data_IF_252087213307
#
_entry.id   IF_252087213307
#
_cell.length_a   1.000
_cell.length_b   1.000
_cell.length_c   1.000
_cell.angle_alpha   90.00
_cell.angle_beta   90.00
_cell.angle_gamma   90.00
#
_symmetry.space_group_name_H-M   'P 1'
#
loop_
_entity.id
_entity.type
_entity.pdbx_description
1 polymer ?
#
# COMPACT_ATOMS: atom_id res chain seq x y z
N UNK A 1 7.44 21.34 15.21
CA UNK A 1 6.68 20.06 15.95
C UNK A 1 5.71 19.79 14.52
N UNK A 2 5.80 19.18 14.28
CA UNK A 2 4.76 18.71 13.16
C UNK A 2 3.60 17.88 13.61
N UNK A 3 2.64 17.82 13.62
CA UNK A 3 1.40 17.10 14.20
C UNK A 3 0.59 16.61 12.74
N UNK A 4 0.34 15.54 12.71
CA UNK A 4 -1.24 15.13 11.67
C UNK A 4 -2.33 14.90 12.38
N UNK A 5 -3.45 15.52 11.37
CA UNK A 5 -4.84 15.56 11.75
C UNK A 5 -5.50 14.87 11.11
N UNK A 6 -6.38 13.59 11.43
CA UNK A 6 -6.90 12.68 10.26
C UNK A 6 -7.98 12.19 10.72
N UNK A 7 -9.00 12.14 10.21
CA UNK A 7 -10.42 12.01 10.89
C UNK A 7 -11.07 10.37 9.58
N UNK A 8 -11.32 9.50 10.91
CA UNK A 8 -11.14 8.09 9.92
C UNK A 8 -12.86 7.70 10.16
N UNK A 9 -13.38 7.02 9.12
CA UNK A 9 -14.84 5.78 9.31
C UNK A 9 -14.31 4.80 9.23
N UNK A 10 -15.20 4.31 10.68
CA UNK A 10 -14.85 2.85 10.93
C UNK A 10 -15.85 2.07 11.03
N UNK A 11 -15.84 1.19 10.27
CA UNK A 11 -16.88 -0.13 10.30
C UNK A 11 -17.32 -1.26 11.30
N UNK A 12 -17.54 -1.08 12.52
CA UNK A 12 -17.78 -2.03 13.63
C UNK A 12 -19.67 -2.64 13.70
N UNK A 13 -19.03 -3.92 13.86
CA UNK A 13 -20.51 -4.17 14.31
C UNK A 13 -21.67 -3.94 13.18
N UNK A 14 -21.39 -3.89 12.30
CA UNK A 14 -22.92 -3.19 11.46
C UNK A 14 -22.61 -2.07 11.30
N UNK A 15 -22.55 -0.80 12.26
CA UNK A 15 -22.11 0.57 12.44
C UNK A 15 -21.18 0.72 12.23
N UNK A 16 -20.95 2.42 11.84
CA UNK A 16 -20.11 3.34 11.72
C UNK A 16 -19.93 4.36 12.61
N UNK A 17 -18.71 4.32 13.06
CA UNK A 17 -18.40 5.37 14.22
C UNK A 17 -16.71 5.99 13.39
N UNK A 18 -16.60 7.37 13.91
CA UNK A 18 -15.83 8.17 13.31
C UNK A 18 -14.59 8.68 14.47
N UNK A 19 -13.12 8.52 13.82
CA UNK A 19 -12.50 8.61 15.16
C UNK A 19 -11.37 9.88 14.34
N UNK A 20 -11.11 10.54 15.27
CA UNK A 20 -10.16 11.78 15.38
C UNK A 20 -8.29 11.08 15.89
N UNK A 21 -7.83 11.18 14.81
CA UNK A 21 -6.04 10.83 15.16
C UNK A 21 -6.01 11.86 14.72
N UNK A 22 -4.57 11.82 16.23
CA UNK A 22 -3.73 12.95 16.14
C UNK A 22 -1.87 11.89 16.49
N UNK A 23 -1.31 12.30 15.53
CA UNK A 23 -0.11 11.90 15.17
C UNK A 23 0.78 13.34 15.56
N UNK A 24 1.85 12.75 16.47
CA UNK A 24 3.02 13.99 16.73
C UNK A 24 4.11 13.41 17.30
N UNK A 25 5.44 14.05 17.10
CA UNK A 25 6.47 14.09 17.96
C UNK A 25 6.03 14.87 19.32
N UNK A 26 5.49 14.19 20.21
CA UNK A 26 5.45 14.05 21.94
C UNK A 26 6.20 13.39 22.55
N UNK A 27 7.23 13.61 23.50
CA UNK A 27 7.84 13.01 23.77
C UNK A 27 6.61 12.48 25.34
N UNK A 28 5.72 11.45 24.81
CA UNK A 28 4.57 11.17 25.42
C UNK A 28 4.83 9.88 26.93
N UNK A 29 4.72 10.61 28.16
CA UNK A 29 4.64 9.09 29.04
C UNK A 29 3.84 8.25 29.09
N UNK A 30 2.56 8.00 28.17
CA UNK A 30 1.49 7.64 27.88
C UNK A 30 0.43 8.02 28.35
N UNK A 31 0.72 9.28 28.50
CA UNK A 31 -0.55 9.56 29.35
C UNK A 31 -1.31 10.91 27.85
N UNK A 32 -2.99 10.30 28.19
CA UNK A 32 -3.19 10.60 26.33
C UNK A 32 -3.87 12.03 27.16
N UNK A 33 -3.85 13.13 26.19
CA UNK A 33 -3.84 14.47 26.98
C UNK A 33 -5.52 14.82 26.71
N UNK A 34 -6.60 15.82 27.42
CA UNK A 34 -7.12 15.99 27.09
C UNK A 34 -7.52 17.52 26.10
N UNK A 35 -8.50 17.00 25.04
CA UNK A 35 -8.79 16.85 23.75
C UNK A 35 -10.25 17.83 23.59
N UNK A 36 -10.03 19.05 23.07
CA UNK A 36 -11.41 19.81 22.73
C UNK A 36 -11.38 20.79 21.21
N UNK A 37 -12.20 20.37 20.44
CA UNK A 37 -12.23 20.97 19.22
C UNK A 37 -13.00 22.33 19.43
N UNK A 38 -12.68 23.48 18.75
CA UNK A 38 -13.37 24.71 18.74
C UNK A 38 -13.04 26.02 18.07
N UNK A 39 -13.58 27.11 18.07
CA UNK A 39 -12.42 28.53 17.75
C UNK A 39 -11.68 29.03 18.33
N UNK A 40 -11.12 29.88 18.02
CA UNK A 40 -10.61 30.95 19.05
C UNK A 40 -11.41 31.90 20.32
N UNK A 41 -12.50 31.91 19.50
CA UNK A 41 -13.51 32.07 20.68
C UNK A 41 -14.70 31.55 21.10
N UNK A 42 -14.64 30.37 20.67
CA UNK A 42 -15.67 29.49 21.44
C UNK A 42 -15.20 28.48 21.41
N UNK A 43 -15.00 27.39 22.75
CA UNK A 43 -14.95 25.87 22.77
C UNK A 43 -15.96 25.09 22.10
N UNK A 44 -16.21 24.28 21.16
CA UNK A 44 -17.74 23.79 20.92
C UNK A 44 -17.75 22.64 21.74
N UNK A 45 -16.60 21.54 21.79
CA UNK A 45 -16.81 20.46 22.29
C UNK A 45 -15.48 19.79 22.54
N UNK A 46 -15.36 19.07 23.46
CA UNK A 46 -14.55 17.68 23.96
C UNK A 46 -14.63 16.25 23.57
N UNK A 47 -13.73 15.76 22.68
CA UNK A 47 -14.03 14.31 22.47
C UNK A 47 -13.27 13.47 23.34
N UNK A 48 -13.48 12.05 23.44
CA UNK A 48 -13.89 11.49 24.13
C UNK A 48 -12.42 10.42 23.94
N UNK A 49 -11.13 9.92 24.70
CA UNK A 49 -10.20 9.26 24.00
C UNK A 49 -10.68 8.13 23.72
N UNK A 50 -9.95 7.34 22.96
CA UNK A 50 -10.63 5.88 22.70
C UNK A 50 -9.48 5.23 23.86
N UNK A 51 -10.00 4.55 25.01
CA UNK A 51 -9.26 3.33 25.42
C UNK A 51 -8.36 2.43 24.95
N UNK A 52 -6.72 2.75 26.00
CA UNK A 52 -5.59 1.91 24.97
C UNK A 52 -6.15 0.37 25.12
N UNK A 53 -7.08 -0.04 25.93
CA UNK A 53 -7.16 -1.79 25.46
C UNK A 53 -8.20 -2.33 24.32
N UNK A 54 -9.01 -0.65 23.84
CA UNK A 54 -9.68 -0.62 22.20
C UNK A 54 -9.00 -0.63 21.44
N UNK A 55 -7.71 0.30 21.56
CA UNK A 55 -6.70 0.47 20.73
C UNK A 55 -6.02 -1.25 20.05
N UNK A 56 -6.02 -1.96 18.72
CA UNK A 56 -5.12 -3.06 18.49
C UNK A 56 -4.33 -2.68 18.35
N UNK A 57 -3.41 -1.27 17.95
CA UNK A 57 -2.42 -0.54 16.93
C UNK A 57 -1.08 -1.18 17.54
N UNK A 58 0.03 -1.56 17.05
CA UNK A 58 1.24 -1.51 17.63
C UNK A 58 1.78 0.24 18.11
N UNK A 59 2.23 1.12 18.96
CA UNK A 59 2.65 1.97 18.97
C UNK A 59 3.66 1.94 18.54
N UNK A 60 3.94 3.41 18.11
CA UNK A 60 5.35 3.74 16.97
C UNK A 60 6.04 3.64 18.20
N UNK A 61 7.49 3.90 17.94
CA UNK A 61 8.83 4.36 19.02
C UNK A 61 8.93 5.50 18.66
N UNK A 62 8.42 6.28 17.08
CA UNK A 62 9.10 7.40 16.62
C UNK A 62 8.13 8.63 16.67
N UNK A 63 7.00 8.36 17.28
CA UNK A 63 5.77 9.35 16.96
C UNK A 63 4.54 8.69 18.50
N UNK A 64 3.69 9.46 18.67
CA UNK A 64 2.60 9.37 19.71
C UNK A 64 1.73 9.29 18.92
N UNK A 65 0.72 8.35 19.44
CA UNK A 65 -0.61 8.54 18.37
C UNK A 65 -1.76 8.45 19.59
N UNK A 66 -2.80 9.18 19.16
CA UNK A 66 -3.68 9.49 19.87
C UNK A 66 -5.23 9.41 19.05
N UNK A 67 -5.50 8.87 19.59
CA UNK A 67 -7.51 8.49 19.42
C UNK A 67 -8.48 8.73 19.97
N UNK A 68 -9.32 9.52 18.91
CA UNK A 68 -10.79 10.27 19.61
C UNK A 68 -11.94 9.48 18.94
N UNK A 69 -13.09 9.55 19.73
CA UNK A 69 -14.48 9.52 18.91
C UNK A 69 -14.51 10.96 18.85
N UNK A 70 -14.46 10.79 17.58
CA UNK A 70 -14.97 12.12 16.85
C UNK A 70 -16.43 13.24 16.99
N UNK A 71 -17.60 11.61 17.57
CA UNK A 71 -18.84 11.59 17.23
C UNK A 71 -19.21 11.96 16.13
N UNK A 72 -20.36 12.69 16.70
CA UNK A 72 -21.46 13.33 15.99
C UNK A 72 -20.82 14.61 14.51
N UNK A 73 -20.66 14.09 13.41
CA UNK A 73 -19.67 14.84 12.58
C UNK A 73 -20.64 16.32 11.88
N UNK A 74 -21.83 16.19 12.28
CA UNK A 74 -22.56 17.11 11.94
C UNK A 74 -22.39 18.50 12.57
N UNK A 75 -21.51 17.92 14.35
CA UNK A 75 -20.80 19.21 14.84
C UNK A 75 -19.69 19.32 14.55
N UNK A 76 -19.11 19.30 13.48
CA UNK A 76 -17.92 19.20 13.21
C UNK A 76 -17.82 20.73 12.10
N UNK A 77 -19.24 20.53 11.06
CA UNK A 77 -19.49 21.13 10.12
C UNK A 77 -19.57 22.50 10.75
N UNK A 78 -20.90 22.39 11.83
CA UNK A 78 -21.22 23.51 12.64
C UNK A 78 -20.18 24.53 12.94
N UNK A 79 -18.90 23.99 13.07
CA UNK A 79 -17.57 24.75 13.49
C UNK A 79 -17.29 25.33 12.53
N UNK A 80 -16.89 25.02 11.17
CA UNK A 80 -17.25 25.89 9.97
C UNK A 80 -18.01 27.36 9.56
N UNK A 81 -19.84 26.62 9.65
CA UNK A 81 -20.32 28.11 10.19
C UNK A 81 -20.05 29.00 11.22
N UNK A 82 -19.66 28.74 12.03
CA UNK A 82 -19.35 29.47 13.43
C UNK A 82 -17.94 30.07 13.06
N UNK A 83 -16.99 29.49 12.25
CA UNK A 83 -15.73 29.55 11.91
C UNK A 83 -15.52 31.07 11.01
N UNK A 84 -16.77 31.34 10.22
CA UNK A 84 -16.86 32.42 8.99
C UNK A 84 -15.89 33.70 9.57
N UNK A 85 -15.16 34.08 10.63
CA UNK A 85 -14.37 34.92 10.85
C UNK A 85 -13.16 34.33 12.21
N UNK A 86 -12.90 33.27 11.99
CA UNK A 86 -12.31 32.45 12.80
C UNK A 86 -11.42 31.18 12.17
N UNK A 87 -10.38 30.20 13.14
CA UNK A 87 -9.91 29.19 12.43
C UNK A 87 -10.53 28.23 13.64
N UNK A 88 -10.70 27.37 12.75
CA UNK A 88 -11.17 25.51 14.04
C UNK A 88 -9.58 25.45 14.03
N UNK A 89 -9.30 24.89 15.86
CA UNK A 89 -8.10 24.36 16.55
C UNK A 89 -8.98 23.17 17.25
N UNK A 90 -7.21 22.16 17.32
CA UNK A 90 -7.44 21.57 17.95
C UNK A 90 -6.68 22.08 19.39
N UNK A 91 -7.39 21.93 20.68
CA UNK A 91 -6.41 22.71 22.00
C UNK A 91 -6.31 21.14 22.51
N UNK A 92 -5.22 20.77 23.20
CA UNK A 92 -4.51 19.75 23.77
C UNK A 92 -4.12 20.18 25.20
N UNK A 93 -4.50 19.81 26.35
CA UNK A 93 -4.54 20.36 27.03
C UNK A 93 -3.82 18.64 28.05
N UNK A 94 -2.58 18.98 28.39
CA UNK A 94 -1.67 17.94 28.65
C UNK A 94 -1.50 17.68 30.74
N UNK A 95 -2.18 18.88 31.05
CA UNK A 95 -2.57 19.15 32.76
C UNK A 95 -3.78 19.54 32.90
N UNK A 96 -4.46 19.90 34.55
CA UNK A 96 -5.21 20.23 34.52
C UNK A 96 -5.26 21.77 34.53
N UNK A 97 -3.96 22.54 34.54
CA UNK A 97 -4.02 23.82 34.72
C UNK A 97 -2.79 24.34 33.75
N UNK A 98 -2.45 23.80 32.71
CA UNK A 98 -1.62 24.12 31.64
C UNK A 98 -2.28 24.99 30.77
N UNK A 99 -1.50 26.03 30.18
CA UNK A 99 -2.10 26.78 29.08
C UNK A 99 -2.14 25.53 27.81
N UNK A 100 -3.35 25.25 27.12
CA UNK A 100 -3.95 23.93 26.13
C UNK A 100 -2.57 24.70 25.14
N UNK A 101 -2.08 23.54 24.03
CA UNK A 101 -1.36 23.88 23.03
C UNK A 101 -2.70 23.69 22.14
N UNK A 102 -2.38 24.47 21.14
CA UNK A 102 -3.97 24.23 20.07
C UNK A 102 -2.88 24.31 18.24
N UNK A 103 -3.15 23.68 17.59
CA UNK A 103 -2.59 23.51 16.23
C UNK A 103 -4.67 23.82 15.72
N UNK A 104 -4.07 24.40 14.31
CA UNK A 104 -4.84 24.94 13.17
C UNK A 104 -5.12 23.58 12.37
N UNK A 105 -7.27 23.19 12.40
CA UNK A 105 -7.66 21.91 11.87
C UNK A 105 -8.60 22.04 11.14
N UNK A 106 -8.38 23.97 10.01
CA UNK A 106 -9.63 24.32 10.12
C UNK A 106 -9.36 23.34 8.11
N UNK A 107 -8.83 23.10 7.81
CA UNK A 107 -8.88 22.47 6.25
C UNK A 107 -9.07 20.81 6.13
N UNK A 108 -9.13 20.43 7.31
CA UNK A 108 -9.70 19.11 7.93
C UNK A 108 -11.41 19.30 7.92
N UNK A 109 -11.70 19.99 8.36
CA UNK A 109 -12.80 20.51 9.11
C UNK A 109 -13.67 20.95 7.81
N UNK A 110 -13.12 21.36 6.75
CA UNK A 110 -13.84 21.87 5.53
C UNK A 110 -13.51 21.09 4.56
N UNK A 111 -13.70 19.72 4.50
CA UNK A 111 -13.56 18.83 3.68
C UNK A 111 -14.60 17.65 4.05
N UNK A 112 -15.02 17.71 5.42
CA UNK A 112 -16.08 16.68 6.03
C UNK A 112 -17.31 16.87 5.56
N UNK A 113 -17.68 18.18 5.25
CA UNK A 113 -19.20 17.78 4.05
C UNK A 113 -19.26 17.09 2.65
N UNK A 114 -18.23 17.59 1.96
CA UNK A 114 -18.00 16.71 1.01
C UNK A 114 -17.29 15.02 1.14
N UNK A 115 -16.84 15.08 2.19
CA UNK A 115 -16.34 13.23 2.21
C UNK A 115 -17.60 12.67 2.60
N UNK A 116 -19.02 13.45 3.42
CA UNK A 116 -19.91 12.54 4.09
C UNK A 116 -21.31 12.26 2.75
N UNK A 117 -20.74 12.79 1.01
CA UNK A 117 -21.62 13.32 0.24
C UNK A 117 -20.61 12.39 -0.92
N UNK A 118 -19.69 12.09 -0.92
CA UNK A 118 -19.01 10.96 -1.41
C UNK A 118 -19.91 9.63 -1.54
N UNK A 119 -20.02 9.28 -3.10
CA UNK A 119 -20.63 7.89 -2.94
C UNK A 119 -19.14 6.72 -2.46
N UNK A 120 -19.21 5.80 -1.92
CA UNK A 120 -18.26 4.84 -1.82
C UNK A 120 -17.13 4.26 -2.34
N UNK A 121 -17.78 4.70 -3.94
CA UNK A 121 -16.90 4.20 -4.84
C UNK A 121 -15.87 5.50 -5.27
N UNK A 122 -16.07 6.74 -4.50
CA UNK A 122 -15.28 7.85 -4.56
C UNK A 122 -14.58 8.23 -3.06
N UNK A 123 -15.13 7.55 -2.25
CA UNK A 123 -14.65 7.88 -1.00
C UNK A 123 -13.38 6.78 -1.67
N UNK A 124 -11.69 7.42 -0.98
CA UNK A 124 -10.16 7.10 -1.07
C UNK A 124 -10.97 5.32 0.00
N UNK A 125 -10.53 4.13 -0.55
CA UNK A 125 -10.83 3.16 -0.39
C UNK A 125 -9.92 3.16 1.00
N UNK A 126 -10.72 2.75 2.18
CA UNK A 126 -9.70 2.27 3.48
C UNK A 126 -9.06 0.95 3.13
N UNK A 127 -7.81 1.73 3.24
CA UNK A 127 -6.99 0.08 3.22
C UNK A 127 -5.51 0.61 2.11
N UNK A 128 -4.45 -0.45 2.00
CA UNK A 128 -3.22 -0.57 1.17
C UNK A 128 -3.93 0.09 -0.05
N UNK A 129 -3.35 1.23 -1.23
CA UNK A 129 -3.69 0.93 -2.24
C UNK A 129 -3.68 -0.60 -3.53
N UNK A 130 -2.47 -1.23 -2.56
CA UNK A 130 -2.02 -2.63 -3.29
C UNK A 130 -1.83 -3.26 -2.45
N UNK A 131 -1.75 -4.30 -2.21
CA UNK A 131 -1.66 -5.47 -0.97
C UNK A 131 -1.25 -6.70 -1.69
N UNK A 132 0.29 -7.55 -1.06
CA UNK A 132 0.42 -8.93 -1.99
C UNK A 132 0.83 -9.57 -0.45
N UNK A 133 0.88 -10.51 -1.05
CA UNK A 133 1.03 -11.51 0.29
C UNK A 133 2.13 -12.73 -0.19
N UNK A 134 2.48 -12.95 0.54
CA UNK A 134 4.29 -13.71 0.60
C UNK A 134 4.29 -14.70 1.21
N UNK A 135 3.81 -16.01 1.12
CA UNK A 135 3.51 -17.39 1.95
C UNK A 135 5.20 -17.71 2.39
N UNK A 136 5.03 -18.13 3.55
CA UNK A 136 5.92 -18.87 4.79
C UNK A 136 7.16 -17.78 4.29
N UNK A 137 7.33 -16.21 4.33
CA UNK A 137 8.10 -15.21 4.33
C UNK A 137 8.05 -14.83 5.56
N UNK A 138 9.50 -14.55 6.54
CA UNK A 138 9.16 -13.38 7.53
C UNK A 138 9.02 -12.17 6.92
N UNK A 139 8.57 -10.72 7.83
CA UNK A 139 8.89 -9.81 7.78
C UNK A 139 10.17 -9.16 7.09
N UNK A 140 11.10 -9.25 8.14
CA UNK A 140 12.51 -9.25 7.82
C UNK A 140 12.70 -9.42 6.63
N UNK A 141 12.90 -10.80 6.14
CA UNK A 141 13.52 -11.36 5.19
C UNK A 141 12.95 -10.31 3.83
N UNK A 142 11.57 -10.15 3.82
CA UNK A 142 11.00 -9.15 2.35
C UNK A 142 11.19 -8.02 2.75
N UNK A 143 11.55 -7.45 3.70
CA UNK A 143 12.43 -6.30 3.93
C UNK A 143 13.32 -6.18 3.11
N UNK A 144 13.98 -7.15 3.81
CA UNK A 144 15.73 -6.78 2.80
C UNK A 144 15.46 -6.93 1.12
N UNK A 145 14.74 -8.07 1.06
CA UNK A 145 14.40 -8.37 -0.81
C UNK A 145 13.81 -7.05 -1.26
N UNK A 146 12.86 -6.33 -0.93
CA UNK A 146 12.32 -5.29 -1.60
C UNK A 146 13.09 -3.92 -1.35
N UNK A 147 13.60 -3.26 -0.28
CA UNK A 147 15.14 -2.99 -0.22
C UNK A 147 15.92 -2.65 -1.18
N UNK A 148 16.18 -4.42 -1.21
CA UNK A 148 17.38 -4.92 -2.57
C UNK A 148 16.76 -4.29 -3.77
N UNK A 149 15.58 -4.64 -4.48
CA UNK A 149 14.82 -4.73 -5.52
C UNK A 149 14.17 -2.82 -5.86
N UNK A 150 14.13 -2.34 -4.71
CA UNK A 150 14.27 -0.43 -4.84
C UNK A 150 15.56 0.08 -5.00
N UNK A 151 16.44 -0.43 -4.68
CA UNK A 151 17.98 -0.11 -4.91
C UNK A 151 18.62 -0.60 -6.21
N UNK A 152 18.25 -0.39 -7.48
CA UNK A 152 19.39 -1.03 -8.32
C UNK A 152 20.80 -0.69 -8.37
N UNK A 153 21.28 -1.82 -8.70
CA UNK A 153 22.85 -1.78 -8.15
C UNK A 153 23.60 -1.76 -9.52
N UNK A 154 24.27 -1.08 -9.15
CA UNK A 154 25.87 -1.44 -10.35
C UNK A 154 26.40 -2.55 -10.39
N UNK A 155 27.15 -3.20 -11.02
CA UNK A 155 27.64 -4.46 -11.06
C UNK A 155 29.06 -4.37 -9.91
N UNK A 156 29.70 -3.03 -9.26
CA UNK A 156 30.12 -2.55 -7.96
C UNK A 156 29.59 -2.77 -6.95
N UNK A 157 27.75 -2.88 -6.84
CA UNK A 157 27.25 -2.91 -5.48
C UNK A 157 27.03 -1.78 -4.85
N UNK A 158 26.97 -0.68 -5.98
CA UNK A 158 26.53 0.82 -5.40
C UNK A 158 24.95 0.86 -5.92
N UNK A 159 24.05 1.49 -5.34
CA UNK A 159 22.73 1.82 -5.76
C UNK A 159 22.80 2.84 -7.16
N UNK A 160 22.69 2.06 -8.00
CA UNK A 160 22.54 2.77 -9.24
C UNK A 160 20.86 3.91 -9.40
N UNK A 161 21.08 5.52 -9.57
CA UNK A 161 20.63 6.60 -9.72
C UNK A 161 19.34 6.60 -10.54
N UNK A 162 19.75 5.44 -11.24
CA UNK A 162 18.88 5.42 -13.06
C UNK A 162 17.41 5.06 -12.80
N UNK A 163 17.55 4.45 -12.08
CA UNK A 163 15.84 3.87 -11.80
C UNK A 163 15.28 4.79 -10.66
N UNK A 164 14.08 4.83 -10.68
CA UNK A 164 13.09 6.13 -10.39
C UNK A 164 12.75 6.57 -9.26
N UNK A 165 13.26 5.62 -8.19
CA UNK A 165 13.05 5.77 -7.10
C UNK A 165 14.11 5.10 -6.13
N UNK A 166 14.36 5.76 -4.97
CA UNK A 166 15.63 6.04 -3.67
C UNK A 166 14.87 5.38 -2.49
N UNK A 167 15.19 4.31 -1.99
CA UNK A 167 15.13 3.89 -0.62
C UNK A 167 15.67 4.66 0.51
N UNK A 168 14.93 5.10 1.35
CA UNK A 168 15.88 5.30 2.74
C UNK A 168 15.40 4.70 4.26
N UNK A 169 15.92 4.17 4.89
CA UNK A 169 16.08 3.43 5.98
C UNK A 169 15.34 4.55 6.42
N UNK A 170 13.92 3.55 7.53
CA UNK A 170 13.48 4.28 8.52
C UNK A 170 13.83 3.65 9.99
N UNK A 171 15.05 3.28 10.18
CA UNK A 171 15.22 2.68 11.44
C UNK A 171 14.66 1.45 11.56
N UNK A 172 14.22 1.12 13.17
CA UNK A 172 14.06 0.11 13.40
C UNK A 172 12.40 -0.45 13.12
N UNK A 173 11.81 -0.05 12.55
CA UNK A 173 10.39 0.02 12.05
C UNK A 173 10.35 -1.36 11.15
N UNK A 174 9.39 -2.26 11.04
CA UNK A 174 9.29 -2.79 9.77
C UNK A 174 8.72 -2.14 8.79
N UNK A 175 8.46 -1.05 8.51
CA UNK A 175 8.66 -0.24 7.35
C UNK A 175 9.11 0.42 6.25
N UNK A 176 9.23 0.45 5.24
CA UNK A 176 10.26 1.31 4.80
C UNK A 176 9.81 2.53 3.90
N UNK A 177 10.42 3.47 3.17
CA UNK A 177 9.97 4.53 2.30
C UNK A 177 10.87 4.82 0.75
N UNK A 178 10.03 4.99 0.22
CA UNK A 178 10.40 4.98 -1.34
C UNK A 178 10.21 6.47 -1.43
N UNK A 179 10.78 7.25 -2.03
CA UNK A 179 10.77 8.24 -3.11
C UNK A 179 11.42 8.47 -4.05
N UNK A 180 11.01 9.30 -5.56
CA UNK A 180 11.51 9.36 -6.64
C UNK A 180 13.41 10.26 -6.42
N UNK A 181 13.57 9.57 -7.34
CA UNK A 181 15.35 10.07 -7.22
C UNK A 181 15.78 11.65 -7.29
N UNK A 182 14.88 12.14 -7.78
CA UNK A 182 14.43 13.80 -7.68
C UNK A 182 13.38 14.40 -6.80
N UNK A 183 13.21 14.23 -6.09
CA UNK A 183 11.84 14.32 -5.74
C UNK A 183 11.49 13.57 -3.82
N UNK A 184 11.78 14.69 -3.13
CA UNK A 184 11.80 14.48 -1.89
C UNK A 184 10.77 14.42 -1.51
N UNK A 185 9.63 15.13 -1.62
CA UNK A 185 8.28 15.31 -1.81
C UNK A 185 7.56 14.37 -1.59
N UNK A 186 7.32 13.37 -2.69
CA UNK A 186 6.61 12.26 -2.73
C UNK A 186 7.63 10.99 -2.01
N UNK A 187 6.60 10.23 -1.20
CA UNK A 187 6.63 9.40 -0.19
C UNK A 187 5.83 8.39 -0.21
N UNK A 188 6.49 6.99 -0.55
CA UNK A 188 5.23 5.75 -0.83
C UNK A 188 5.87 5.14 0.71
N UNK A 189 5.26 5.14 1.47
CA UNK A 189 5.09 3.83 2.67
C UNK A 189 4.74 2.64 2.44
N UNK A 190 5.75 1.78 2.84
CA UNK A 190 5.23 0.30 3.02
C UNK A 190 4.83 -0.55 4.15
N UNK A 191 4.35 -1.36 4.49
CA UNK A 191 4.16 -1.55 5.78
C UNK A 191 4.19 -3.13 5.59
N UNK A 192 4.46 -3.68 6.77
CA UNK A 192 4.52 -5.35 6.72
C UNK A 192 4.20 -5.91 8.05
N UNK A 193 2.87 -7.05 7.57
CA UNK A 193 1.81 -7.79 8.58
C UNK A 193 2.37 -9.05 8.40
N UNK A 194 3.24 -9.82 9.38
CA UNK A 194 3.86 -10.95 9.21
C UNK A 194 2.23 -11.66 10.43
N UNK A 195 2.26 -12.99 9.60
CA UNK A 195 1.35 -13.72 10.39
C UNK A 195 1.92 -15.57 9.93
N UNK A 196 1.24 -16.00 11.07
CA UNK A 196 1.84 -17.77 10.47
C UNK A 196 1.80 -18.17 9.69
N UNK A 197 0.71 -17.55 8.64
CA UNK A 197 1.11 -18.54 6.84
C UNK A 197 1.95 -17.82 6.14
N UNK A 198 2.58 -16.48 6.23
CA UNK A 198 3.52 -15.86 5.77
C UNK A 198 3.04 -14.02 6.32
N UNK A 199 3.72 -13.30 4.88
CA UNK A 199 3.64 -11.69 5.69
C UNK A 199 3.00 -10.81 4.56
N UNK A 200 2.09 -10.01 4.78
CA UNK A 200 1.51 -8.67 3.85
C UNK A 200 2.15 -8.11 3.48
N UNK A 201 2.60 -7.54 2.26
CA UNK A 201 3.23 -6.27 1.73
C UNK A 201 2.27 -5.66 1.61
N UNK A 202 2.45 -4.79 2.24
CA UNK A 202 0.81 -3.20 1.91
C UNK A 202 1.62 -1.77 1.25
N UNK A 203 1.49 -1.50 0.09
CA UNK A 203 1.79 -0.57 -0.29
C UNK A 203 1.04 0.78 -0.33
N UNK A 204 1.27 1.48 0.56
CA UNK A 204 0.28 2.65 1.21
C UNK A 204 0.79 4.08 0.67
N UNK A 205 -0.25 4.18 -0.91
CA UNK A 205 0.26 5.23 -1.75
C UNK A 205 -1.03 6.13 -1.70
N UNK A 206 -0.59 7.31 -0.79
CA UNK A 206 -1.05 8.80 -1.04
C UNK A 206 -0.52 10.48 -1.81
N UNK A 207 -0.23 10.17 -3.12
CA UNK A 207 0.33 11.41 -3.41
C UNK A 207 -0.29 11.44 -4.94
N UNK A 208 0.01 13.03 -5.36
CA UNK A 208 -0.95 12.81 -6.92
C UNK A 208 0.90 12.82 -7.87
N UNK A 209 1.00 12.26 -8.92
CA UNK A 209 1.85 11.77 -10.44
C UNK A 209 2.89 13.39 -10.05
N UNK A 210 3.73 13.67 -9.62
CA UNK A 210 4.72 14.49 -9.79
C UNK A 210 5.69 13.68 -10.71
N UNK A 211 5.78 14.36 -11.96
CA UNK A 211 6.39 14.08 -13.27
C UNK A 211 6.12 12.87 -14.24
N UNK A 212 6.79 12.34 -14.93
CA UNK A 212 6.50 11.74 -15.83
C UNK A 212 6.42 9.67 -15.87
N UNK A 213 5.89 9.85 -13.98
CA UNK A 213 6.34 8.48 -13.61
C UNK A 213 5.11 8.06 -12.62
N UNK A 214 3.94 6.83 -13.19
CA UNK A 214 3.57 6.33 -12.11
C UNK A 214 3.97 5.70 -11.27
N UNK A 215 3.56 6.40 -9.91
CA UNK A 215 3.97 5.09 -8.56
C UNK A 215 3.45 4.04 -9.13
N UNK A 216 2.28 3.74 -9.01
CA UNK A 216 2.12 1.66 -9.15
C UNK A 216 3.02 1.63 -10.10
N UNK A 217 3.39 1.71 -11.36
CA UNK A 217 4.42 0.93 -12.13
C UNK A 217 5.66 0.88 -11.77
N UNK A 218 6.07 1.37 -10.55
CA UNK A 218 7.53 1.22 -9.80
C UNK A 218 6.91 0.31 -8.46
N UNK A 219 5.53 0.35 -8.18
CA UNK A 219 5.57 -0.36 -7.47
C UNK A 219 4.89 -2.00 -7.35
N UNK A 220 4.41 -1.98 -8.58
CA UNK A 220 4.44 -3.41 -9.36
C UNK A 220 5.66 -3.88 -10.10
N UNK A 221 6.72 -3.77 -10.25
CA UNK A 221 7.48 -3.91 -10.56
C UNK A 221 8.36 -4.30 -10.06
N UNK A 222 8.32 -3.23 -8.14
CA UNK A 222 9.44 -3.87 -7.58
C UNK A 222 8.64 -5.41 -6.53
N UNK A 223 7.65 -5.68 -6.87
CA UNK A 223 6.39 -6.44 -5.98
C UNK A 223 7.06 -7.77 -7.08
N UNK A 224 6.62 -7.66 -8.47
CA UNK A 224 6.90 -8.82 -9.57
C UNK A 224 8.19 -9.31 -9.36
N UNK A 225 9.17 -8.14 -9.10
CA UNK A 225 10.64 -8.46 -8.80
C UNK A 225 10.88 -9.43 -8.02
N UNK A 226 10.15 -8.79 -6.60
CA UNK A 226 10.87 -9.30 -5.41
C UNK A 226 9.89 -10.91 -5.40
N UNK A 227 8.68 -11.24 -5.95
CA UNK A 227 8.06 -12.20 -5.79
C UNK A 227 8.88 -13.52 -7.07
N UNK A 228 9.69 -13.21 -8.39
CA UNK A 228 10.30 -13.71 -8.92
C UNK A 228 11.63 -14.36 -8.28
N UNK A 229 12.38 -13.65 -7.51
CA UNK A 229 12.96 -13.69 -6.46
C UNK A 229 13.13 -14.80 -5.56
N UNK A 230 11.76 -14.81 -4.84
CA UNK A 230 11.24 -16.01 -3.44
C UNK A 230 10.66 -16.62 -4.39
N UNK A 231 9.75 -16.96 -4.78
CA UNK A 231 9.04 -17.63 -5.40
C UNK A 231 9.41 -18.79 -6.97
N UNK A 232 8.62 -20.11 -7.36
CA UNK A 232 8.44 -20.35 -8.58
C UNK A 232 7.12 -19.30 -9.32
N UNK A 233 7.19 -18.51 -10.30
CA UNK A 233 5.96 -18.07 -10.88
C UNK A 233 5.89 -18.22 -12.44
N UNK A 234 3.95 -18.50 -12.47
CA UNK A 234 4.11 -18.58 -13.88
C UNK A 234 4.31 -17.18 -14.77
N UNK A 235 4.66 -18.08 -16.25
CA UNK A 235 5.03 -17.72 -17.05
C UNK A 235 3.97 -17.81 -18.17
N UNK A 236 3.34 -17.05 -19.18
CA UNK A 236 2.32 -17.18 -20.16
C UNK A 236 3.08 -16.35 -21.52
N UNK A 237 4.11 -16.46 -21.29
CA UNK A 237 4.86 -16.41 -22.51
C UNK A 237 4.34 -14.76 -23.37
N UNK A 238 3.17 -13.90 -22.87
CA UNK A 238 3.21 -12.49 -22.97
C UNK A 238 3.37 -11.30 -21.78
N UNK A 239 3.65 -10.00 -22.37
CA UNK A 239 3.17 -9.16 -21.30
C UNK A 239 2.36 -8.06 -21.97
N UNK A 240 1.98 -7.18 -20.98
CA UNK A 240 1.04 -5.94 -21.59
C UNK A 240 1.48 -5.08 -21.41
N UNK A 241 0.94 -4.04 -22.35
CA UNK A 241 1.44 -2.83 -22.39
C UNK A 241 0.36 -1.52 -21.99
N UNK A 242 1.71 -0.11 -21.65
CA UNK A 242 1.23 0.86 -21.15
C UNK A 242 1.23 0.62 -19.56
N UNK A 243 0.90 1.79 -18.71
CA UNK A 243 0.49 1.81 -16.99
C UNK A 243 -0.77 0.84 -16.42
N UNK A 244 -0.23 0.83 -15.31
CA UNK A 244 -0.76 -0.26 -14.23
C UNK A 244 -2.31 0.16 -14.13
N UNK A 245 -3.03 1.56 -14.09
CA UNK A 245 -4.29 1.93 -14.00
C UNK A 245 -4.88 1.84 -15.55
N UNK A 246 -3.96 1.52 -16.70
CA UNK A 246 -4.94 1.50 -17.88
C UNK A 246 -5.46 0.69 -18.11
N UNK A 247 -7.08 1.00 -18.27
CA UNK A 247 -8.19 0.01 -18.57
C UNK A 247 -8.18 -0.57 -20.07
N UNK A 248 -6.94 -1.13 -20.24
CA UNK A 248 -7.30 -1.73 -21.38
C UNK A 248 -6.00 -3.09 -21.41
N UNK A 249 -6.60 -4.18 -21.75
CA UNK A 249 -5.39 -5.61 -21.41
C UNK A 249 -4.69 -5.58 -22.77
N UNK A 250 -3.74 -4.84 -23.60
CA UNK A 250 -2.96 -4.83 -24.84
C UNK A 250 -2.12 -5.58 -24.31
N UNK A 251 -1.93 -6.33 -25.27
CA UNK A 251 -0.68 -7.21 -25.61
C UNK A 251 0.76 -6.24 -26.01
N UNK A 252 2.04 -6.42 -25.30
CA UNK A 252 2.96 -5.75 -25.56
C UNK A 252 4.24 -6.68 -26.01
N UNK A 253 4.31 -8.14 -25.92
CA UNK A 253 5.14 -8.82 -26.21
C UNK A 253 4.85 -10.08 -26.03
N UNK A 254 5.11 -11.11 -27.22
CA UNK A 254 4.75 -12.44 -27.41
C UNK A 254 5.74 -13.41 -27.70
N UNK A 255 5.91 -13.87 -26.67
CA UNK A 255 7.15 -15.84 -26.81
C UNK A 255 7.03 -16.31 -27.56
N UNK A 256 6.66 -16.45 -29.05
CA UNK A 256 6.46 -17.90 -29.61
C UNK A 256 7.15 -18.91 -29.56
N UNK A 257 8.68 -19.11 -28.92
CA UNK A 257 9.48 -19.63 -28.81
C UNK A 257 9.19 -20.68 -27.65
N UNK A 258 8.97 -19.98 -26.71
CA UNK A 258 8.27 -21.21 -25.37
C UNK A 258 7.11 -21.31 -25.20
N UNK A 259 6.42 -20.74 -26.18
CA UNK A 259 4.61 -20.80 -25.93
C UNK A 259 4.50 -21.03 -27.72
N UNK A 260 4.60 -21.82 -28.26
CA UNK A 260 3.97 -22.13 -29.76
C UNK A 260 2.26 -21.80 -29.97
N UNK A 261 1.72 -22.04 -29.24
CA UNK A 261 0.45 -22.07 -28.94
C UNK A 261 -0.32 -20.33 -29.12
N UNK A 262 0.88 -19.21 -29.05
CA UNK A 262 0.75 -18.28 -28.71
C UNK A 262 0.88 -17.59 -30.33
N UNK A 263 0.69 -18.33 -31.26
CA UNK A 263 1.74 -17.98 -32.99
C UNK A 263 0.55 -17.14 -33.61
N UNK A 264 -0.78 -17.39 -32.98
CA UNK A 264 -2.30 -15.92 -33.67
C UNK A 264 -2.00 -14.94 -32.94
N UNK A 265 -1.37 -14.85 -31.66
CA UNK A 265 -1.64 -13.77 -30.92
C UNK A 265 -0.39 -12.58 -31.35
N UNK A 266 -0.40 -11.61 -31.49
CA UNK A 266 0.67 -10.21 -31.83
C UNK A 266 0.11 -9.16 -31.21
N UNK A 267 1.51 -8.50 -30.86
CA UNK A 267 1.77 -7.08 -30.01
C UNK A 267 0.49 -6.30 -30.57
N UNK A 268 -0.34 -5.48 -29.63
CA UNK A 268 -1.62 -4.68 -29.88
C UNK A 268 -2.86 -5.93 -29.76
N UNK A 269 -3.22 -6.73 -30.27
CA UNK A 269 -4.67 -7.24 -29.81
C UNK A 269 -4.87 -7.41 -28.51
N UNK A 270 -5.77 -7.10 -28.16
CA UNK A 270 -6.83 -6.66 -27.13
C UNK A 270 -7.31 -7.75 -26.21
N UNK A 271 -6.85 -7.88 -24.90
CA UNK A 271 -7.48 -9.56 -24.22
C UNK A 271 -9.01 -8.76 -24.02
N UNK A 272 -9.98 -10.11 -24.24
CA UNK A 272 -11.72 -9.36 -24.20
C UNK A 272 -12.09 -9.90 -22.84
N UNK A 273 -12.10 -11.32 -22.88
CA UNK A 273 -11.82 -11.91 -21.88
C UNK A 273 -11.10 -12.89 -21.19
N UNK A 274 -10.81 -13.54 -19.95
CA UNK A 274 -9.58 -14.00 -18.86
C UNK A 274 -10.90 -14.91 -18.57
N UNK A 275 -10.64 -16.57 -18.73
CA UNK A 275 -11.53 -17.77 -18.39
C UNK A 275 -12.91 -17.32 -18.11
N UNK A 276 -13.35 -17.24 -19.14
CA UNK A 276 -14.74 -16.67 -19.57
C UNK A 276 -15.46 -15.38 -18.72
N UNK A 277 -14.57 -14.78 -18.33
CA UNK A 277 -14.98 -12.93 -17.60
C UNK A 277 -14.92 -12.06 -18.64
N UNK A 278 -15.39 -11.09 -18.76
CA UNK A 278 -15.34 -10.17 -19.73
C UNK A 278 -14.06 -9.15 -18.96
N UNK A 279 -13.51 -8.42 -19.52
CA UNK A 279 -12.52 -7.81 -18.57
C UNK A 279 -12.29 -6.49 -18.74
N UNK A 280 -13.33 -5.89 -19.97
CA UNK A 280 -13.10 -4.27 -20.70
C UNK A 280 -13.16 -3.93 -19.45
N UNK A 281 -12.56 -2.38 -19.26
CA UNK A 281 -12.70 -1.26 -18.32
C UNK A 281 -11.72 -2.13 -17.17
N UNK A 282 -11.41 -3.09 -17.23
CA UNK A 282 -10.48 -3.14 -16.07
C UNK A 282 -8.86 -2.89 -16.03
N UNK A 283 -8.14 -2.43 -15.42
CA UNK A 283 -6.96 -1.82 -15.27
C UNK A 283 -5.96 -3.11 -15.45
N UNK A 284 -4.80 -2.71 -15.81
CA UNK A 284 -4.13 -3.67 -16.39
C UNK A 284 -3.07 -4.57 -15.10
N UNK A 285 -2.88 -3.57 -14.22
CA UNK A 285 -2.88 -4.41 -12.30
C UNK A 285 -3.83 -5.29 -12.41
N UNK A 286 -4.78 -5.31 -12.42
CA UNK A 286 -5.74 -6.57 -12.40
C UNK A 286 -5.13 -8.08 -12.73
N UNK A 287 -4.87 -7.43 -14.25
CA UNK A 287 -4.51 -8.91 -14.78
C UNK A 287 -3.09 -9.45 -14.71
N UNK A 288 -1.99 -8.26 -14.49
CA UNK A 288 -0.93 -8.69 -13.80
C UNK A 288 -0.86 -9.06 -12.35
N UNK A 289 -1.83 -8.95 -11.63
CA UNK A 289 -2.16 -10.11 -10.29
C UNK A 289 -2.51 -10.64 -10.50
N UNK A 290 -3.73 -11.14 -11.44
CA UNK A 290 -4.28 -12.64 -11.55
C UNK A 290 -2.65 -13.49 -12.34
N UNK A 291 -1.71 -12.71 -12.61
CA UNK A 291 -0.69 -13.77 -13.61
C UNK A 291 0.01 -13.97 -12.87
N UNK A 292 0.74 -13.23 -12.11
CA UNK A 292 1.63 -13.12 -10.70
C UNK A 292 1.46 -13.93 -9.36
N UNK A 293 0.13 -13.43 -9.02
CA UNK A 293 0.08 -13.75 -7.29
C UNK A 293 -1.26 -14.35 -7.44
N UNK A 294 -2.18 -14.98 -8.36
CA UNK A 294 -3.20 -16.04 -7.97
C UNK A 294 -2.42 -17.24 -7.76
N UNK A 295 -3.63 -18.23 -7.72
CA UNK A 295 -3.60 -19.42 -7.75
C UNK A 295 -4.13 -20.33 -9.41
N UNK A 296 -4.65 -19.25 -10.80
CA UNK A 296 -4.61 -19.56 -12.11
C UNK A 296 -3.83 -20.70 -12.92
N UNK A 297 -4.68 -21.40 -13.16
CA UNK A 297 -3.40 -22.43 -14.22
C UNK A 297 -3.68 -21.84 -15.85
N UNK A 298 -3.66 -22.80 -16.99
CA UNK A 298 -3.56 -22.22 -17.69
C UNK A 298 -4.86 -21.36 -18.14
N UNK A 299 -4.38 -19.88 -19.33
CA UNK A 299 -5.82 -18.97 -18.52
C UNK A 299 -6.29 -19.59 -20.32
N UNK A 300 -7.60 -19.18 -20.48
CA UNK A 300 -8.80 -19.50 -21.77
C UNK A 300 -8.28 -17.79 -21.99
N UNK A 301 -7.97 -17.17 -23.11
CA UNK A 301 -8.20 -15.68 -23.82
C UNK A 301 -9.26 -15.66 -24.83
N UNK A 302 -9.65 -14.55 -24.73
CA UNK A 302 -10.47 -14.24 -26.05
C UNK A 302 -10.10 -12.95 -26.06
N UNK A 303 -9.29 -12.64 -27.25
CA UNK A 303 -8.68 -11.51 -27.77
C UNK A 303 -9.32 -10.86 -29.05
N UNK A 304 -9.14 -9.70 -29.15
CA UNK A 304 -9.18 -8.68 -30.34
C UNK A 304 -8.33 -8.56 -31.03
N UNK A 305 -8.39 -8.97 -32.47
CA UNK A 305 -6.69 -8.45 -33.30
C UNK A 305 -7.81 -7.27 -34.28
N UNK A 306 -7.10 -5.82 -34.76
CA UNK A 306 -7.99 -5.26 -35.96
C UNK A 306 -7.71 -6.08 -36.99
N UNK A 307 -7.02 -7.41 -36.89
CA UNK A 307 -6.35 -7.97 -38.43
C UNK A 307 -8.16 -9.06 -38.27
N UNK A 308 -7.75 -9.91 -37.54
CA UNK A 308 -8.52 -11.22 -37.34
C UNK A 308 -9.83 -10.57 -36.70
N UNK A 309 -10.11 -10.02 -36.09
CA UNK A 309 -11.55 -9.87 -35.46
C UNK A 309 -11.06 -10.63 -33.94
N UNK A 310 -12.47 -11.31 -33.47
CA UNK A 310 -12.39 -12.14 -32.13
C UNK A 310 -11.91 -13.34 -32.46
N UNK A 311 -10.75 -13.71 -31.34
CA UNK A 311 -10.46 -15.14 -31.17
C UNK A 311 -10.00 -15.70 -30.33
N UNK A 312 -9.80 -17.05 -30.09
CA UNK A 312 -9.81 -17.60 -28.97
C UNK A 312 -7.94 -18.42 -28.56
N UNK A 313 -7.30 -18.30 -27.44
CA UNK A 313 -6.33 -19.20 -27.33
C UNK A 313 -6.40 -19.28 -25.85
N UNK A 314 -6.03 -20.92 -25.49
CA UNK A 314 -5.32 -21.04 -24.79
C UNK A 314 -3.94 -21.18 -24.52
N UNK A 315 -3.36 -20.36 -23.20
CA UNK A 315 -2.30 -20.15 -22.93
C UNK A 315 -1.54 -20.86 -21.55
N UNK A 316 -0.89 -21.82 -22.11
CA UNK A 316 -0.49 -23.01 -21.12
C UNK A 316 0.35 -22.48 -19.79
N UNK A 317 -0.02 -22.61 -18.65
CA UNK A 317 1.11 -22.21 -17.84
C UNK A 317 2.19 -22.77 -17.30
N UNK A 318 3.33 -22.32 -18.02
CA UNK A 318 4.73 -22.57 -17.47
C UNK A 318 5.27 -22.08 -16.66
N UNK A 319 5.92 -22.81 -14.79
CA UNK A 319 6.87 -22.54 -14.21
C UNK A 319 8.72 -21.78 -14.40
N UNK A 320 8.57 -20.74 -14.39
CA UNK A 320 9.94 -19.97 -14.03
C UNK A 320 10.14 -20.06 -12.63
N UNK A 321 11.25 -20.98 -12.22
CA UNK A 321 12.10 -21.38 -11.41
C UNK A 321 13.04 -19.69 -11.22
N UNK A 322 12.56 -19.02 -9.22
CA UNK A 322 13.81 -18.05 -9.34
C UNK A 322 15.42 -18.18 -10.10
N UNK A 323 16.08 -16.99 -9.69
CA UNK A 323 17.41 -16.81 -9.71
C UNK A 323 17.89 -17.42 -8.77
N UNK A 324 19.16 -17.96 -8.22
CA UNK A 324 20.20 -18.41 -7.03
C UNK A 324 19.55 -17.66 -6.03
N UNK A 325 19.64 -17.92 -4.72
CA UNK A 325 19.24 -16.92 -3.66
C UNK A 325 20.04 -16.05 -3.33
N UNK A 326 19.55 -14.78 -3.42
CA UNK A 326 20.32 -13.58 -2.93
C UNK A 326 20.32 -13.19 -1.58
N UNK A 327 21.86 -12.94 -0.63
CA UNK A 327 21.86 -12.62 0.32
C UNK A 327 21.35 -11.15 0.00
N UNK A 328 20.16 -10.71 0.50
CA UNK A 328 19.42 -9.23 0.19
C UNK A 328 20.29 -8.74 1.18
N UNK A 329 20.45 -8.94 2.82
CA UNK A 329 21.55 -8.22 3.67
C UNK A 329 22.55 -7.76 3.56
N UNK A 330 23.26 -8.72 2.96
CA UNK A 330 24.63 -8.71 2.56
C UNK A 330 24.98 -7.23 1.76
N UNK A 331 23.79 -7.31 0.51
CA UNK A 331 23.99 -5.81 -0.90
C UNK A 331 23.37 -5.05 -0.04
N UNK A 332 22.73 -5.27 0.93
CA UNK A 332 22.13 -3.74 1.52
C UNK A 332 22.77 -3.34 2.13
N UNK A 333 23.67 -4.04 2.93
CA UNK A 333 24.62 -3.57 3.86
C UNK A 333 26.00 -3.01 2.67
N UNK A 334 25.93 -3.57 1.85
CA UNK A 334 27.11 -2.87 0.93
C UNK A 334 26.49 -1.16 0.35
N UNK A 335 25.33 -0.91 0.50
CA UNK A 335 24.75 -0.30 -0.32
C UNK A 335 24.60 1.29 0.34
N UNK A 336 25.85 2.06 -0.33
CA UNK A 336 25.81 3.31 0.12
C UNK A 336 24.27 4.01 -0.44
N UNK A 337 23.32 4.53 0.49
CA UNK A 337 22.08 5.11 0.55
C UNK A 337 21.96 6.59 0.55
N UNK A 338 21.78 7.08 -0.55
CA UNK A 338 21.36 8.47 -0.92
C UNK A 338 20.85 9.65 0.02
N UNK A 339 19.96 8.97 0.63
CA UNK A 339 19.44 9.26 1.71
C UNK A 339 18.90 8.40 3.29
N UNK A 340 19.78 8.80 4.09
CA UNK A 340 19.99 8.19 5.55
C UNK A 340 19.25 9.18 6.53
N UNK A 341 18.10 8.96 7.05
CA UNK A 341 17.19 10.02 7.43
C UNK A 341 16.50 9.29 8.84
N UNK A 342 16.75 10.14 9.85
CA UNK A 342 16.36 9.57 11.38
C UNK A 342 14.91 9.28 11.90
N UNK A 343 13.92 9.68 11.06
CA UNK A 343 12.47 9.65 11.57
C UNK A 343 11.43 9.56 9.97
N UNK A 344 10.58 9.17 10.12
CA UNK A 344 9.98 9.09 9.24
C UNK A 344 9.40 10.56 8.53
N UNK A 345 9.27 11.16 9.58
CA UNK A 345 8.51 12.85 9.37
C UNK A 345 9.58 13.69 8.68
N UNK A 346 11.32 13.03 8.59
CA UNK A 346 12.19 13.72 7.61
C UNK A 346 12.02 13.67 6.14
N UNK A 347 11.12 12.44 6.31
CA UNK A 347 10.52 12.13 4.32
C UNK A 347 9.65 13.06 3.97
N UNK A 348 8.93 14.00 4.68
CA UNK A 348 7.86 15.33 4.04
C UNK A 348 7.95 16.47 4.38
N UNK A 349 7.70 17.60 3.53
CA UNK A 349 7.78 18.95 3.70
C UNK A 349 7.17 19.42 4.05
N UNK A 350 5.74 19.03 4.12
CA UNK A 350 4.63 19.65 3.99
C UNK A 350 3.50 19.08 5.32
N UNK A 351 4.29 18.01 6.08
CA UNK A 351 3.37 17.50 7.94
C UNK A 351 2.54 16.73 7.50
N UNK A 352 1.91 15.91 6.56
CA UNK A 352 1.32 14.73 5.94
C UNK A 352 2.11 13.16 6.96
N UNK A 353 1.56 12.64 7.98
CA UNK A 353 2.38 11.82 8.47
C UNK A 353 1.77 10.55 7.73
N UNK A 354 2.30 9.42 7.67
CA UNK A 354 1.66 8.44 7.07
C UNK A 354 0.63 7.66 7.33
N UNK A 355 -0.20 7.20 6.44
CA UNK A 355 -1.40 6.64 6.52
C UNK A 355 -1.86 5.32 6.66
N UNK A 356 -1.59 5.62 7.88
CA UNK A 356 -1.90 4.33 8.86
C UNK A 356 -3.19 3.28 8.41
N UNK A 357 -2.86 2.62 7.52
CA UNK A 357 -3.62 1.35 7.26
C UNK A 357 -3.84 0.69 8.39
N UNK A 358 -5.28 1.13 9.56
CA UNK A 358 -5.21 0.38 10.74
C UNK A 358 -6.40 0.67 10.89
N UNK A 359 -7.36 -0.06 11.19
CA UNK A 359 -8.97 -0.20 12.17
C UNK A 359 -8.55 0.21 13.69
N UNK A 360 -8.50 0.73 14.31
CA UNK A 360 -7.81 0.75 15.64
C UNK A 360 -9.20 0.45 16.71
N UNK A 361 -9.96 -0.19 16.41
CA UNK A 361 -11.38 -0.71 16.86
C UNK A 361 -10.96 -2.41 16.22
N UNK A 362 -10.85 -2.59 14.84
CA UNK A 362 -11.13 -3.73 14.38
C UNK A 362 -10.73 -4.88 14.77
N UNK A 363 -10.42 -5.92 14.38
CA UNK A 363 -9.93 -7.49 14.60
C UNK A 363 -8.39 -7.69 14.42
N UNK A 364 -6.98 -7.40 15.98
CA UNK A 364 -6.08 -7.47 15.60
C UNK A 364 -5.44 -8.98 14.64
N UNK A 365 -6.57 -9.60 14.07
CA UNK A 365 -6.13 -10.66 13.58
C UNK A 365 -6.88 -10.64 11.96
N UNK A 366 -7.47 -10.10 11.52
CA UNK A 366 -8.02 -9.40 10.04
C UNK A 366 -7.00 -8.70 9.54
N UNK A 367 -6.41 -9.14 8.45
CA UNK A 367 -5.49 -7.65 7.79
C UNK A 367 -6.58 -7.42 6.91
N UNK A 368 -6.58 -5.73 7.22
CA UNK A 368 -7.02 -4.68 6.36
C UNK A 368 -6.42 -4.96 4.78
N UNK A 369 -7.03 -6.06 4.28
CA UNK A 369 -6.54 -5.91 2.72
C UNK A 369 -6.59 -4.66 1.52
N UNK A 370 -5.96 -4.71 0.47
CA UNK A 370 -6.63 -3.58 -0.49
C UNK A 370 -7.75 -3.97 -1.25
N UNK A 371 -8.64 -3.55 -0.58
CA UNK A 371 -9.92 -3.61 -1.38
C UNK A 371 -10.47 -4.06 -2.63
N UNK A 372 -9.03 -3.90 -3.79
CA UNK A 372 -8.68 -4.08 -4.98
C UNK A 372 -8.34 -5.73 -4.81
N UNK A 373 -7.64 -5.54 -3.69
CA UNK A 373 -6.92 -7.23 -4.07
C UNK A 373 -7.88 -8.71 -3.65
N UNK A 374 -9.08 -8.14 -2.61
CA UNK A 374 -9.88 -9.06 -2.41
C UNK A 374 -10.72 -9.65 -3.69
N UNK A 375 -11.47 -8.14 -4.06
CA UNK A 375 -12.18 -8.27 -5.30
C UNK A 375 -11.77 -8.88 -6.85
N UNK A 376 -10.28 -8.39 -6.86
CA UNK A 376 -10.00 -9.31 -7.86
C UNK A 376 -9.78 -11.17 -7.52
N UNK A 377 -9.55 -11.23 -6.20
CA UNK A 377 -9.41 -12.87 -6.24
C UNK A 377 -10.81 -14.00 -6.13
N UNK A 378 -11.84 -13.08 -5.46
CA UNK A 378 -13.36 -12.87 -5.69
C UNK A 378 -13.81 -13.08 -7.17
N UNK A 379 -13.94 -12.09 -7.81
CA UNK A 379 -14.62 -11.48 -9.08
C UNK A 379 -13.96 -12.74 -10.16
N UNK A 380 -12.82 -13.09 -10.31
CA UNK A 380 -12.03 -14.21 -10.86
C UNK A 380 -12.24 -15.83 -10.37
N UNK A 381 -12.80 -15.78 -9.31
CA UNK A 381 -12.87 -17.55 -8.64
C UNK A 381 -11.86 -18.06 -8.46
N UNK A 382 -10.57 -17.15 -8.04
CA UNK A 382 -9.43 -17.45 -7.72
C UNK A 382 -8.86 -18.00 -6.46
N UNK A 383 -7.49 -18.52 -5.90
CA UNK A 383 -7.13 -18.21 -4.40
C UNK A 383 -5.76 -17.88 -4.21
N UNK A 384 -4.87 -17.56 -3.20
CA UNK A 384 -4.02 -16.90 -3.21
C UNK A 384 -3.20 -18.44 -3.70
N UNK A 385 -1.69 -18.27 -4.32
CA UNK A 385 -0.89 -18.95 -5.04
C UNK A 385 -0.57 -19.87 -3.46
N UNK A 386 -0.37 -21.12 -3.13
CA UNK A 386 0.00 -22.26 -2.47
C UNK A 386 1.62 -22.46 -2.47
N UNK A 387 2.32 -21.07 -2.96
CA UNK A 387 4.11 -21.70 -3.21
C UNK A 387 4.29 -21.60 -2.04
N UNK A 388 5.37 -22.30 -1.71
CA UNK A 388 6.69 -21.99 -0.84
C UNK A 388 8.12 -21.41 -1.05
N UNK A 389 8.27 -20.71 -0.38
CA UNK A 389 9.77 -19.79 -0.76
C UNK A 389 10.88 -21.30 -1.20
N UNK A 390 11.44 -20.80 -2.50
CA UNK A 390 12.23 -21.56 -2.68
C UNK A 390 13.41 -22.21 -1.67
N UNK A 391 14.10 -21.63 -0.62
CA UNK A 391 14.84 -21.86 0.07
C UNK A 391 13.94 -22.80 1.39
N UNK A 392 13.03 -23.03 1.66
CA UNK A 392 12.08 -24.27 2.03
C UNK A 392 11.52 -25.52 1.18
N UNK A 393 11.47 -25.10 -0.19
CA UNK A 393 11.27 -26.02 -1.10
C UNK A 393 12.41 -26.66 -1.53
N UNK A 394 14.03 -26.49 -1.18
CA UNK A 394 14.61 -27.56 -0.93
C UNK A 394 15.05 -28.14 0.05
N UNK A 395 14.88 -27.23 1.09
CA UNK A 395 15.56 -27.98 1.89
C UNK A 395 14.36 -28.74 3.06
N UNK A 396 13.20 -29.15 2.52
CA UNK A 396 12.30 -30.42 2.10
C UNK A 396 12.45 -31.29 1.71
N UNK A 397 13.45 -31.54 0.92
CA UNK A 397 13.58 -32.30 -0.49
C UNK A 397 15.15 -33.00 -0.12
N UNK A 398 15.96 -31.74 0.80
CA UNK A 398 17.09 -32.51 0.71
C UNK A 398 16.96 -34.06 1.69
N UNK A 399 17.34 -35.14 1.19
CA UNK A 399 17.58 -36.50 1.76
C UNK A 399 18.54 -36.52 2.85
N UNK A 400 17.46 -36.46 4.11
CA UNK A 400 18.35 -37.04 5.10
C UNK A 400 19.55 -38.18 5.17
N UNK A 401 20.75 -38.01 5.13
CA UNK A 401 21.96 -38.97 4.62
C UNK A 401 22.56 -38.50 6.50
#
# INVERSE_FOLDING_TARGET
MYSSYELHEIHKDGKVEYLFHVQGEYGSDGTVPRLTIGTKEDTAFELTPVAAADLKTIPSKDYTDYWYYAGDLSRWTALEESAKKGKVNAYFYYSPNSKGSRDEISPLVKRIPRWLTLPVAECNAYGPMYSVFYPGMPAKELRDAIAYRSNAHYDSGRAKTSNKYVFSDVGNLPSFALHPSWSMAEVHYVTFREEPAGTWVNWDYWGASSGNIHPLDTISYITQAVYADLYPTKYYGFTLKGHAEKQSWVIDTVDTKQHPELTAMSPGDVIKSLNGIPVDGYPKYVAEYLMYYSALGDLDLVLESPKTGLYEVTVRSMIHLPLPAIDYAAYNEKSKLRYTRKTINEFRLDGAVPFEIFDPLGNPAAHVESPRTDWILEHFHTERPHTMPLGKYFAATAPQY
#
